data_IF_349476530204
#
_entry.id   IF_349476530204
#
_cell.length_a   1.000
_cell.length_b   1.000
_cell.length_c   1.000
_cell.angle_alpha   90.00
_cell.angle_beta   90.00
_cell.angle_gamma   90.00
#
_symmetry.space_group_name_H-M   'P 1'
#
loop_
_entity.id
_entity.type
_entity.pdbx_description
1 polymer ?
#
# COMPACT_ATOMS: atom_id res chain seq x y z
N UNK A 1 -7.15 -1.84 18.49
CA UNK A 1 -7.89 -0.28 18.41
C UNK A 1 -9.15 -0.07 17.59
N UNK A 2 -8.42 -0.09 15.91
CA UNK A 2 -9.01 -0.12 14.97
C UNK A 2 -10.87 -1.16 15.17
N UNK A 3 -10.25 -1.90 15.86
CA UNK A 3 -11.83 -3.18 15.93
C UNK A 3 -13.09 -2.28 16.72
N UNK A 4 -12.44 -1.87 17.86
CA UNK A 4 -13.68 -1.10 18.82
C UNK A 4 -13.58 0.63 18.28
N UNK A 5 -12.82 1.09 17.43
CA UNK A 5 -13.18 3.05 16.77
C UNK A 5 -14.06 2.26 15.83
N UNK A 6 -15.25 2.35 15.09
CA UNK A 6 -16.20 2.99 14.88
C UNK A 6 -16.08 3.70 13.46
N UNK A 7 -16.39 4.50 14.45
CA UNK A 7 -16.08 5.92 13.88
C UNK A 7 -14.77 6.51 12.53
N UNK A 8 -13.52 5.47 13.22
CA UNK A 8 -12.53 5.54 12.48
C UNK A 8 -12.23 4.46 11.42
N UNK A 9 -13.19 3.40 11.41
CA UNK A 9 -13.96 2.39 10.46
C UNK A 9 -14.37 2.75 9.48
N UNK A 10 -15.58 3.72 10.06
CA UNK A 10 -16.47 4.30 8.82
C UNK A 10 -15.70 5.33 8.45
N UNK A 11 -15.20 6.06 8.64
CA UNK A 11 -14.20 7.46 7.92
C UNK A 11 -13.28 6.47 6.41
N UNK A 12 -12.51 5.46 7.26
CA UNK A 12 -12.01 4.77 5.91
C UNK A 12 -12.85 4.26 5.06
N UNK A 13 -13.84 3.66 5.34
CA UNK A 13 -15.23 3.43 4.12
C UNK A 13 -15.53 4.38 3.06
N UNK A 14 -15.70 5.42 4.22
CA UNK A 14 -16.28 6.75 3.54
C UNK A 14 -15.42 7.27 2.28
N UNK A 15 -13.46 6.76 2.88
CA UNK A 15 -13.03 7.69 1.77
C UNK A 15 -12.85 6.50 0.55
N UNK A 16 -13.06 5.44 0.57
CA UNK A 16 -12.49 4.10 -0.34
C UNK A 16 -13.67 4.14 -1.29
N UNK A 17 -15.40 4.90 -0.71
CA UNK A 17 -16.68 4.32 -0.82
C UNK A 17 -16.30 6.41 -2.23
N UNK A 18 -15.92 6.95 -1.65
CA UNK A 18 -15.68 8.15 -2.02
C UNK A 18 -14.67 8.15 -3.87
N UNK A 19 -13.46 7.24 -3.35
CA UNK A 19 -12.87 7.17 -4.44
C UNK A 19 -13.09 6.22 -5.56
N UNK A 20 -14.05 5.51 -5.05
CA UNK A 20 -14.51 4.25 -6.24
C UNK A 20 -15.76 5.22 -6.86
N UNK A 21 -16.51 6.07 -6.85
CA UNK A 21 -17.88 6.65 -7.10
C UNK A 21 -16.98 7.82 -7.93
N UNK A 22 -15.72 8.44 -7.55
CA UNK A 22 -15.51 9.76 -8.38
C UNK A 22 -15.21 9.66 -9.97
N UNK A 23 -14.94 8.13 -10.81
CA UNK A 23 -14.43 8.69 -12.02
C UNK A 23 -15.90 8.73 -12.45
N UNK A 24 -17.07 8.27 -11.97
CA UNK A 24 -18.71 8.56 -12.27
C UNK A 24 -19.19 9.88 -12.67
N UNK A 25 -18.33 11.10 -11.32
CA UNK A 25 -18.91 12.07 -11.48
C UNK A 25 -17.76 13.00 -12.50
N UNK A 26 -16.39 12.59 -12.17
CA UNK A 26 -14.90 13.04 -12.99
C UNK A 26 -14.51 12.37 -13.69
N UNK A 27 -14.91 11.96 -14.60
CA UNK A 27 -14.29 11.09 -15.52
C UNK A 27 -12.55 11.60 -15.72
N UNK A 28 -11.61 10.20 -15.54
CA UNK A 28 -10.63 9.96 -15.08
C UNK A 28 -9.54 10.52 -16.72
N UNK A 29 -10.44 10.40 -17.39
CA UNK A 29 -9.85 10.92 -19.14
C UNK A 29 -9.14 12.32 -18.86
N UNK A 30 -9.79 13.38 -17.69
CA UNK A 30 -9.67 14.75 -17.46
C UNK A 30 -8.65 14.58 -17.14
N UNK A 31 -8.22 13.75 -16.38
CA UNK A 31 -6.70 13.69 -15.25
C UNK A 31 -5.29 13.99 -15.77
N UNK A 32 -4.23 14.06 -15.65
CA UNK A 32 -3.11 14.21 -16.00
C UNK A 32 -2.82 12.66 -15.39
N UNK A 33 -1.45 12.30 -16.21
CA UNK A 33 -1.44 10.87 -15.89
C UNK A 33 -0.64 10.69 -14.90
N UNK A 34 0.03 11.61 -13.92
CA UNK A 34 0.30 11.60 -12.48
C UNK A 34 -1.00 11.49 -11.35
N UNK A 35 -2.29 12.53 -12.12
CA UNK A 35 -3.22 12.41 -11.31
C UNK A 35 -4.30 11.09 -11.10
N UNK A 36 -4.21 10.42 -12.51
CA UNK A 36 -4.79 9.23 -12.59
C UNK A 36 -3.83 8.36 -11.63
N UNK A 37 -2.31 7.85 -11.86
CA UNK A 37 -1.60 7.03 -11.22
C UNK A 37 -1.88 7.37 -9.55
N UNK A 38 -1.58 8.67 -9.11
CA UNK A 38 -2.37 9.52 -7.57
C UNK A 38 -3.36 8.50 -7.06
N UNK A 39 -4.59 8.81 -8.04
CA UNK A 39 -5.79 8.31 -7.72
C UNK A 39 -5.79 6.46 -8.00
N UNK A 40 -5.20 5.82 -8.84
CA UNK A 40 -5.16 4.20 -8.85
C UNK A 40 -4.58 4.00 -7.55
N UNK A 41 -3.08 4.51 -6.91
CA UNK A 41 -2.49 4.18 -5.98
C UNK A 41 -2.92 4.80 -4.73
N UNK A 42 -3.95 5.60 -4.06
CA UNK A 42 -4.64 5.71 -2.95
C UNK A 42 -6.25 4.77 -3.40
N UNK A 43 -6.53 4.50 -4.59
CA UNK A 43 -8.07 3.83 -4.21
C UNK A 43 -7.43 2.17 -4.00
N UNK A 44 -6.02 1.24 -4.20
CA UNK A 44 -5.57 0.01 -3.95
C UNK A 44 -5.49 0.62 -2.42
N UNK A 45 -4.53 1.34 -1.96
CA UNK A 45 -4.21 1.29 -0.48
C UNK A 45 -5.59 1.28 0.43
N UNK A 46 -6.05 2.60 0.51
CA UNK A 46 -7.46 2.36 1.02
C UNK A 46 -8.15 1.16 1.54
N UNK A 47 -8.23 0.69 -0.29
CA UNK A 47 -9.41 -0.90 -0.30
C UNK A 47 -8.66 -1.68 0.52
N UNK A 48 -7.29 -2.10 0.03
CA UNK A 48 -6.17 -2.73 1.09
C UNK A 48 -6.70 -2.73 2.46
N UNK A 49 -6.40 -1.50 3.14
CA UNK A 49 -6.10 -1.31 4.03
C UNK A 49 -7.53 -1.76 4.91
N UNK A 50 -9.02 -1.38 4.22
CA UNK A 50 -10.46 -2.01 4.66
C UNK A 50 -10.42 -3.59 4.68
N UNK A 51 -9.64 -3.72 3.63
CA UNK A 51 -9.69 -5.67 4.17
C UNK A 51 -8.54 -5.96 4.75
N UNK A 52 -7.67 -5.99 5.65
CA UNK A 52 -7.05 -5.85 6.30
C UNK A 52 -7.42 -5.84 7.62
N UNK A 53 -8.22 -4.75 7.82
CA UNK A 53 -8.81 -4.40 9.52
C UNK A 53 -9.87 -5.51 9.23
N UNK A 54 -10.56 -5.83 8.27
CA UNK A 54 -11.90 -7.52 8.27
C UNK A 54 -11.17 -7.95 9.45
N UNK A 55 -10.06 -8.75 8.76
CA UNK A 55 -9.69 -9.56 9.25
C UNK A 55 -8.34 -9.98 10.69
N UNK A 56 -8.41 -8.56 11.27
CA UNK A 56 -7.78 -8.53 12.34
C UNK A 56 -8.56 -8.73 13.51
N UNK A 57 -7.64 -9.81 14.08
CA UNK A 57 -6.11 -9.64 14.87
C UNK A 57 -5.45 -10.92 14.05
N UNK A 58 -5.87 -11.04 13.08
CA UNK A 58 -5.17 -12.55 11.79
C UNK A 58 -3.90 -11.85 11.87
N UNK A 59 -2.74 -12.61 12.40
CA UNK A 59 -1.06 -12.10 12.09
C UNK A 59 -0.67 -12.58 10.99
N UNK A 60 -0.66 -13.79 10.28
CA UNK A 60 0.02 -14.16 9.28
C UNK A 60 -1.09 -13.90 8.25
N UNK A 61 -0.96 -13.15 7.02
CA UNK A 61 -1.77 -12.70 5.72
C UNK A 61 -1.65 -13.57 4.58
N UNK A 62 -0.31 -14.57 4.93
CA UNK A 62 0.04 -15.19 3.54
C UNK A 62 -0.80 -15.87 2.91
N UNK A 63 -1.89 -16.83 3.76
CA UNK A 63 -2.72 -17.59 3.03
C UNK A 63 -4.00 -16.28 2.34
N UNK A 64 -4.11 -15.23 2.98
CA UNK A 64 -5.03 -14.12 2.70
C UNK A 64 -4.80 -13.48 1.11
N UNK A 65 -3.63 -13.20 1.66
CA UNK A 65 -3.01 -12.51 0.10
C UNK A 65 -1.97 -13.30 -1.07
N UNK A 66 -2.48 -14.67 -0.88
CA UNK A 66 -1.29 -15.29 -1.77
C UNK A 66 -2.06 -16.58 -2.21
N UNK A 67 -2.58 -17.22 -3.49
CA UNK A 67 -2.71 -18.02 -4.04
C UNK A 67 -4.27 -18.10 -4.90
N UNK A 68 -5.10 -19.30 -4.91
CA UNK A 68 -6.32 -19.05 -5.75
C UNK A 68 -7.17 -18.12 -4.77
N UNK A 69 -7.23 -18.28 -3.53
CA UNK A 69 -8.83 -18.17 -3.10
C UNK A 69 -7.75 -16.53 -2.25
N UNK A 70 -6.93 -15.64 -3.38
CA UNK A 70 -6.53 -14.62 -2.32
C UNK A 70 -7.22 -13.20 -2.63
N UNK A 71 -7.84 -12.74 -1.19
CA UNK A 71 -8.37 -11.36 -1.83
C UNK A 71 -8.24 -10.81 -2.65
N UNK A 72 -7.05 -10.93 -3.02
CA UNK A 72 -6.25 -9.51 -3.68
C UNK A 72 -7.18 -9.92 -5.63
N UNK A 73 -8.02 -10.95 -5.71
CA UNK A 73 -8.27 -11.24 -6.39
C UNK A 73 -10.11 -11.12 -6.93
N UNK A 74 -10.53 -11.06 -5.73
CA UNK A 74 -11.81 -10.46 -5.75
C UNK A 74 -12.65 -9.30 -6.01
N UNK A 75 -13.40 -9.31 -6.69
CA UNK A 75 -14.13 -8.09 -7.06
C UNK A 75 -14.97 -6.90 -6.48
N UNK A 76 -13.95 -6.65 -5.66
CA UNK A 76 -14.47 -6.17 -4.23
C UNK A 76 -14.80 -4.18 -4.37
N UNK A 77 -14.65 -3.83 -5.79
CA UNK A 77 -14.43 -2.52 -6.36
C UNK A 77 -15.59 -2.46 -7.80
N UNK A 78 -16.24 -1.34 -7.99
CA UNK A 78 -17.13 -0.90 -9.12
C UNK A 78 -16.64 0.24 -9.73
N UNK A 79 -15.84 0.23 -10.41
CA UNK A 79 -15.05 1.69 -10.99
C UNK A 79 -15.96 2.28 -12.06
N UNK A 80 -16.26 3.00 -12.42
CA UNK A 80 -17.05 3.39 -13.42
C UNK A 80 -18.50 1.89 -14.30
N UNK A 81 -18.72 1.51 -13.32
CA UNK A 81 -19.29 0.64 -13.86
C UNK A 81 -18.48 -1.02 -13.99
N UNK A 82 -17.20 -1.03 -14.08
CA UNK A 82 -16.52 -1.71 -14.37
C UNK A 82 -15.97 -2.71 -12.68
N UNK A 83 -16.76 -3.88 -12.64
CA UNK A 83 -15.89 -4.80 -11.39
C UNK A 83 -14.57 -4.94 -11.47
N UNK A 84 -13.42 -4.56 -10.62
CA UNK A 84 -12.32 -4.40 -10.11
C UNK A 84 -11.54 -5.39 -9.07
N UNK A 85 -10.93 -5.87 -8.93
CA UNK A 85 -10.08 -6.44 -8.07
C UNK A 85 -9.09 -5.88 -7.41
N UNK A 86 -8.01 -5.58 -6.51
CA UNK A 86 -6.70 -5.16 -6.66
C UNK A 86 -5.81 -5.45 -7.66
N UNK A 87 -5.58 -6.89 -7.82
CA UNK A 87 -4.83 -7.39 -8.79
C UNK A 87 -5.05 -7.06 -10.21
N UNK A 88 -6.64 -6.00 -10.64
CA UNK A 88 -6.83 -6.08 -11.97
C UNK A 88 -5.61 -4.44 -11.72
N UNK A 89 -6.07 -3.59 -10.80
CA UNK A 89 -5.49 -2.41 -10.82
C UNK A 89 -4.31 -2.60 -10.35
N UNK A 90 -3.61 -3.41 -10.09
CA UNK A 90 -2.00 -3.80 -10.21
C UNK A 90 -1.40 -4.37 -11.19
N UNK A 91 -2.07 -5.61 -11.73
CA UNK A 91 -1.31 -6.24 -13.26
C UNK A 91 -2.15 -5.50 -14.42
N UNK A 92 -3.06 -5.07 -14.29
CA UNK A 92 -4.08 -4.88 -15.23
C UNK A 92 -3.65 -3.01 -15.76
N UNK A 93 -4.37 -2.65 -14.91
CA UNK A 93 -4.38 -0.72 -15.48
C UNK A 93 -3.22 -0.13 -15.19
N UNK A 94 -2.20 -0.40 -13.78
CA UNK A 94 -1.26 0.39 -13.28
C UNK A 94 -0.13 0.17 -14.37
N UNK A 95 0.07 -1.51 -14.52
CA UNK A 95 1.28 -1.93 -15.57
C UNK A 95 1.20 -1.62 -16.80
N UNK A 96 -0.09 -1.63 -17.03
CA UNK A 96 -0.28 -1.14 -18.88
C UNK A 96 -0.29 0.10 -19.08
N UNK A 97 -0.59 0.93 -17.93
CA UNK A 97 -0.50 2.36 -18.17
C UNK A 97 0.16 3.47 -17.68
N UNK A 98 1.55 2.41 -17.29
CA UNK A 98 2.57 3.13 -16.85
C UNK A 98 3.87 2.44 -17.19
N UNK A 99 4.11 2.10 -18.21
CA UNK A 99 5.22 1.53 -18.78
C UNK A 99 6.42 0.92 -17.83
N UNK A 100 5.08 -0.42 -17.18
CA UNK A 100 6.32 -1.49 -16.83
C UNK A 100 7.15 -0.70 -15.62
N UNK A 101 6.36 0.62 -14.70
CA UNK A 101 7.35 1.01 -14.39
C UNK A 101 7.62 0.31 -12.69
N UNK A 102 8.84 -0.36 -12.54
CA UNK A 102 8.51 -0.76 -11.28
C UNK A 102 8.73 0.28 -10.00
N UNK A 103 8.75 1.67 -9.66
CA UNK A 103 8.33 2.63 -8.86
C UNK A 103 6.94 2.20 -8.18
N UNK A 104 5.99 1.84 -9.12
CA UNK A 104 4.33 1.50 -8.37
C UNK A 104 4.67 0.20 -7.72
N UNK A 105 4.89 -0.47 -7.50
CA UNK A 105 5.41 -1.40 -6.23
C UNK A 105 6.01 -0.88 -4.96
N UNK A 106 6.36 0.22 -4.92
CA UNK A 106 6.42 0.77 -3.83
C UNK A 106 5.46 1.72 -3.12
N UNK A 107 4.53 2.04 -4.18
CA UNK A 107 3.51 2.97 -4.11
C UNK A 107 2.04 2.28 -3.31
N UNK A 108 2.23 0.85 -3.56
CA UNK A 108 0.92 -0.51 -3.46
C UNK A 108 1.57 -0.80 -1.92
N UNK A 109 0.23 -0.01 -1.36
CA UNK A 109 0.79 -1.05 0.28
C UNK A 109 0.72 -2.66 0.32
N UNK A 110 0.98 -3.54 0.96
CA UNK A 110 0.95 -5.05 1.15
C UNK A 110 0.06 -5.43 2.36
N UNK A 111 -0.42 -5.15 3.60
CA UNK A 111 -1.12 -5.65 4.49
C UNK A 111 0.03 -5.67 5.93
N UNK A 112 1.45 -6.08 4.84
CA UNK A 112 2.75 -6.92 5.96
C UNK A 112 3.56 -6.30 6.50
N UNK A 113 4.45 -6.94 7.25
CA UNK A 113 5.61 -6.15 7.53
C UNK A 113 6.83 -5.80 6.37
N UNK A 114 6.99 -6.84 5.89
CA UNK A 114 7.83 -7.34 5.00
C UNK A 114 7.70 -6.40 3.45
N UNK A 115 6.63 -5.37 3.35
CA UNK A 115 6.39 -4.60 2.30
C UNK A 115 6.72 -3.35 2.31
N UNK A 116 6.21 -2.40 1.39
CA UNK A 116 6.47 -1.03 1.31
C UNK A 116 5.96 0.04 2.35
N UNK A 117 6.72 0.56 3.10
CA UNK A 117 5.31 1.52 3.94
C UNK A 117 4.12 1.85 3.19
N UNK A 118 3.32 2.17 4.24
CA UNK A 118 1.91 3.09 3.88
C UNK A 118 2.76 4.55 4.19
N UNK A 119 1.84 5.47 3.31
CA UNK A 119 2.71 6.99 3.30
C UNK A 119 1.16 7.77 4.19
N UNK A 120 2.30 8.81 5.13
CA UNK A 120 1.07 9.28 5.66
C UNK A 120 0.29 10.43 5.43
N UNK A 121 0.53 10.81 4.06
CA UNK A 121 -0.51 11.58 2.81
C UNK A 121 -0.68 10.49 1.27
N UNK A 122 -2.06 11.31 1.21
CA UNK A 122 -2.08 10.53 0.18
C UNK A 122 -1.31 11.05 -1.50
N UNK A 123 -1.53 10.08 -1.98
CA UNK A 123 -0.65 10.63 -3.55
C UNK A 123 -1.71 11.56 -4.08
N UNK A 124 -0.87 12.36 -5.53
CA UNK A 124 -1.45 13.90 -5.38
C UNK A 124 -0.71 13.61 -7.23
N UNK A 125 -1.31 14.42 -8.09
CA UNK A 125 -0.72 14.80 -9.52
C UNK A 125 0.55 15.42 -9.38
N UNK A 126 0.88 16.13 -8.22
CA UNK A 126 1.61 16.91 -7.79
C UNK A 126 3.02 16.32 -7.06
N UNK A 127 2.71 15.21 -6.66
CA UNK A 127 3.51 14.53 -5.23
C UNK A 127 4.05 12.99 -5.73
N UNK A 128 3.08 12.20 -6.66
CA UNK A 128 3.18 10.72 -6.54
C UNK A 128 4.79 10.37 -6.97
N UNK A 129 5.62 10.93 -7.89
CA UNK A 129 6.68 10.30 -8.38
C UNK A 129 7.45 10.45 -8.28
N UNK A 130 7.96 11.40 -6.90
CA UNK A 130 8.58 11.72 -5.86
C UNK A 130 8.59 10.85 -4.60
N UNK A 131 6.70 10.94 -4.05
CA UNK A 131 6.63 9.30 -3.28
C UNK A 131 6.91 8.37 -3.38
N UNK A 132 6.91 7.99 -4.53
CA UNK A 132 7.43 6.84 -5.29
C UNK A 132 8.46 6.45 -4.96
N UNK A 133 9.91 7.25 -4.94
CA UNK A 133 11.13 7.16 -5.57
C UNK A 133 11.61 7.03 -4.17
N UNK A 134 10.80 8.29 -2.87
CA UNK A 134 10.96 8.24 -1.46
C UNK A 134 11.11 6.74 -0.63
N UNK A 135 9.54 6.53 -1.29
CA UNK A 135 9.23 5.01 -0.57
C UNK A 135 10.43 3.92 -1.27
N UNK A 136 10.72 4.07 -2.38
CA UNK A 136 11.50 3.30 -3.04
C UNK A 136 13.19 3.48 -2.30
N UNK A 137 13.66 4.45 -2.02
CA UNK A 137 14.88 4.37 -1.39
C UNK A 137 14.80 4.23 -0.09
N UNK A 138 13.43 4.28 0.73
CA UNK A 138 13.39 4.39 2.07
C UNK A 138 12.66 2.45 2.17
N UNK A 139 12.66 1.54 1.41
CA UNK A 139 11.95 0.40 1.39
C UNK A 139 13.65 -0.40 1.19
N UNK A 140 14.49 0.06 -0.31
CA UNK A 140 15.52 -0.85 -0.51
C UNK A 140 16.75 -0.56 0.76
N UNK A 141 16.67 0.34 1.42
CA UNK A 141 18.15 0.72 2.43
C UNK A 141 17.21 -0.08 4.03
N UNK A 142 16.33 -0.42 4.24
CA UNK A 142 15.52 -0.94 4.98
C UNK A 142 15.51 -2.99 5.09
N UNK A 143 15.68 -3.65 6.69
CA UNK A 143 16.27 -4.42 6.76
C UNK A 143 15.46 -5.73 6.11
N UNK A 144 14.22 -4.69 5.97
CA UNK A 144 13.17 -5.72 4.77
C UNK A 144 13.23 -5.56 3.54
N UNK A 145 13.79 -5.07 3.15
CA UNK A 145 14.17 -4.73 1.78
C UNK A 145 15.50 -5.36 0.93
N UNK A 146 16.71 -4.55 1.81
CA UNK A 146 18.00 -5.59 1.16
C UNK A 146 18.59 -5.77 2.66
N UNK A 147 19.56 -6.92 2.35
CA UNK A 147 20.89 -7.10 2.89
C UNK A 147 21.88 -7.73 2.67
N UNK A 148 22.91 -7.19 2.73
CA UNK A 148 24.64 -8.04 2.28
C UNK A 148 24.76 -8.38 3.43
N UNK A 149 24.81 -10.07 3.35
CA UNK A 149 25.11 -11.27 3.96
C UNK A 149 26.66 -11.12 4.21
N UNK A 150 27.42 -11.56 3.27
CA UNK A 150 28.65 -11.45 2.76
C UNK A 150 28.57 -11.21 1.54
N UNK A 151 30.74 -11.07 1.05
CA UNK A 151 30.85 -10.70 -0.27
C UNK A 151 30.42 -11.51 -1.63
N UNK A 152 29.64 -12.43 -1.32
CA UNK A 152 29.10 -13.38 -2.51
C UNK A 152 27.49 -13.06 -2.78
N UNK A 153 26.98 -13.10 -1.82
CA UNK A 153 25.16 -13.04 -1.81
C UNK A 153 25.05 -12.03 -1.10
N UNK A 154 23.93 -10.90 -2.15
CA UNK A 154 23.20 -10.23 -1.29
C UNK A 154 21.53 -10.53 -1.72
N UNK A 155 20.87 -10.08 -0.45
CA UNK A 155 19.47 -10.92 0.44
C UNK A 155 18.74 -9.66 0.10
N UNK A 156 17.34 -9.73 -1.12
CA UNK A 156 16.54 -8.67 -1.12
C UNK A 156 15.02 -9.36 -0.79
N UNK A 157 14.04 -8.54 -0.73
CA UNK A 157 12.70 -8.91 0.14
C UNK A 157 12.11 -9.62 -1.48
N UNK A 158 11.38 -10.94 -0.93
CA UNK A 158 10.13 -11.36 -1.44
C UNK A 158 9.58 -10.66 -2.20
N UNK A 159 9.12 -9.52 -2.08
CA UNK A 159 8.62 -8.44 -2.77
C UNK A 159 8.99 -8.30 -4.36
N UNK A 160 10.57 -8.37 -4.74
CA UNK A 160 10.48 -8.58 -5.82
C UNK A 160 10.28 -9.94 -6.83
N UNK A 161 10.48 -10.75 -6.10
CA UNK A 161 9.50 -11.97 -6.40
C UNK A 161 8.02 -12.23 -7.24
N UNK A 162 7.33 -11.65 -5.96
CA UNK A 162 5.94 -11.35 -6.23
C UNK A 162 6.05 -10.35 -7.50
N UNK A 163 6.93 -9.13 -7.83
CA UNK A 163 6.48 -8.49 -8.59
C UNK A 163 7.72 -8.44 -9.76
N UNK A 164 8.39 -9.55 -10.31
CA UNK A 164 8.80 -10.55 -11.43
C UNK A 164 8.64 -9.68 -12.75
N UNK A 165 7.37 -9.99 -12.54
CA UNK A 165 7.31 -8.97 -14.22
C UNK A 165 7.98 -7.33 -14.74
N UNK A 166 8.13 -6.77 -13.54
CA UNK A 166 9.08 -5.90 -13.84
C UNK A 166 10.36 -5.77 -14.64
N UNK A 167 10.88 -6.73 -14.21
CA UNK A 167 12.37 -7.35 -14.23
C UNK A 167 12.25 -8.78 -15.45
N UNK A 168 12.05 -8.46 -16.93
CA UNK A 168 12.41 -9.47 -17.39
C UNK A 168 13.54 -10.43 -17.52
N UNK A 169 14.73 -9.55 -17.47
CA UNK A 169 16.49 -9.48 -16.74
C UNK A 169 16.22 -9.96 -15.26
N UNK A 170 15.19 -10.90 -15.15
CA UNK A 170 15.33 -10.65 -13.71
C UNK A 170 16.83 -10.43 -12.79
N UNK A 171 17.63 -10.72 -12.83
CA UNK A 171 18.56 -11.11 -11.66
C UNK A 171 19.70 -9.27 -12.42
N UNK A 172 19.89 -9.51 -13.75
CA UNK A 172 20.23 -7.95 -14.16
C UNK A 172 19.31 -6.55 -14.14
N UNK A 173 18.28 -6.45 -14.05
CA UNK A 173 17.20 -5.63 -14.01
C UNK A 173 17.20 -5.09 -12.36
N UNK A 174 16.93 -6.35 -11.84
CA UNK A 174 16.76 -6.39 -10.28
C UNK A 174 18.39 -5.43 -9.64
N UNK A 175 19.01 -5.63 -10.22
CA UNK A 175 20.71 -5.35 -9.73
C UNK A 175 20.55 -3.90 -10.29
N UNK A 176 20.53 -3.62 -11.44
CA UNK A 176 20.68 -2.02 -11.79
C UNK A 176 19.24 -1.40 -11.08
N UNK A 177 18.03 -1.49 -10.71
CA UNK A 177 17.10 -1.30 -10.28
C UNK A 177 17.67 -0.89 -8.46
N UNK A 178 18.01 -2.45 -8.14
CA UNK A 178 18.66 -1.70 -6.23
C UNK A 178 19.58 -0.44 -6.33
N UNK A 179 20.56 -0.60 -7.67
CA UNK A 179 22.00 0.03 -7.11
C UNK A 179 21.79 1.35 -7.78
N UNK A 180 19.91 1.79 -7.99
CA UNK A 180 19.71 3.28 -8.23
C UNK A 180 19.74 4.10 -7.10
N UNK A 181 19.17 2.91 -5.90
CA UNK A 181 18.56 3.32 -4.72
C UNK A 181 19.26 2.75 -3.40
N UNK A 182 19.57 2.28 -3.11
CA UNK A 182 21.18 1.56 -2.81
C UNK A 182 22.39 3.00 -2.13
N UNK A 183 22.17 2.84 -1.01
CA UNK A 183 23.41 3.57 0.21
C UNK A 183 24.09 2.67 0.65
N UNK A 184 25.50 3.45 1.24
CA UNK A 184 26.03 3.73 1.89
C UNK A 184 27.10 2.04 1.30
N UNK A 185 27.35 0.95 2.25
CA UNK A 185 27.85 -0.06 2.38
C UNK A 185 27.60 -0.93 1.91
N UNK A 186 26.11 -1.29 1.34
CA UNK A 186 25.47 -2.04 0.34
C UNK A 186 25.14 -1.77 -0.68
N UNK A 187 25.45 -0.67 -1.21
CA UNK A 187 25.76 -0.51 -2.17
C UNK A 187 26.91 -1.16 -3.18
N UNK A 188 28.16 -1.47 -2.32
CA UNK A 188 29.27 -2.08 -2.62
C UNK A 188 29.06 -3.32 -2.93
N UNK A 189 28.04 -3.50 -1.35
CA UNK A 189 28.17 -5.06 -1.52
C UNK A 189 26.88 -5.72 -2.65
N UNK A 190 26.51 -5.25 -3.21
CA UNK A 190 25.46 -5.57 -4.49
C UNK A 190 26.26 -5.66 -5.38
N UNK A 191 27.68 -4.89 -5.62
CA UNK A 191 28.45 -4.12 -6.84
C UNK A 191 28.92 -5.90 -7.06
N UNK A 192 29.59 -5.88 -5.89
CA UNK A 192 30.60 -7.32 -5.99
C UNK A 192 29.52 -8.79 -5.98
N UNK A 193 28.31 -8.32 -5.27
CA UNK A 193 27.45 -9.87 -5.35
C UNK A 193 27.86 -10.55 -6.72
N UNK A 194 27.47 -11.92 -6.55
CA UNK A 194 27.46 -13.07 -7.62
C UNK A 194 25.43 -13.38 -7.66
N UNK A 195 25.10 -13.01 -6.63
CA UNK A 195 23.99 -13.68 -6.81
C UNK A 195 22.99 -13.03 -5.71
N UNK A 196 21.75 -12.65 -6.53
CA UNK A 196 20.49 -11.91 -5.23
C UNK A 196 19.48 -12.81 -4.95
N UNK A 197 19.34 -13.10 -3.56
CA UNK A 197 18.56 -14.01 -3.11
C UNK A 197 17.45 -13.43 -2.39
N UNK A 198 16.21 -13.94 -3.18
CA UNK A 198 14.87 -13.04 -2.51
C UNK A 198 14.03 -14.18 -1.40
N UNK A 199 14.42 -13.73 -0.32
CA UNK A 199 14.48 -15.20 1.15
C UNK A 199 14.39 -13.64 2.33
N UNK A 200 14.21 -12.51 2.03
CA UNK A 200 13.53 -11.66 3.54
C UNK A 200 12.49 -11.54 2.93
N UNK A 201 11.58 -11.99 4.01
CA UNK A 201 9.96 -11.96 4.06
C UNK A 201 9.43 -11.62 5.63
N UNK A 202 8.39 -10.92 5.16
CA UNK A 202 7.70 -10.94 6.88
C UNK A 202 5.82 -10.61 6.73
N UNK A 203 5.67 -11.88 6.76
CA UNK A 203 4.17 -11.65 6.11
C UNK A 203 2.96 -11.25 7.41
N UNK A 204 3.60 -11.04 8.50
CA UNK A 204 3.05 -10.15 9.75
C UNK A 204 2.26 -9.38 9.67
N UNK A 205 1.24 -9.07 9.75
CA UNK A 205 -0.05 -7.96 9.22
C UNK A 205 1.09 -6.55 10.28
N UNK A 206 0.72 -5.39 9.20
CA UNK A 206 1.61 -4.32 10.05
C UNK A 206 0.47 -3.59 10.97
N UNK A 207 1.07 -3.57 12.50
CA UNK A 207 0.20 -3.11 13.28
C UNK A 207 1.29 -1.86 14.30
N UNK A 208 0.93 -1.11 15.07
CA UNK A 208 1.05 0.19 15.66
C UNK A 208 1.62 -0.37 17.07
N UNK A 209 0.67 -1.41 17.36
CA UNK A 209 0.43 -1.89 19.21
C UNK A 209 1.24 -3.36 19.53
N UNK A 210 2.05 -3.88 18.32
CA UNK A 210 2.43 -5.20 18.58
C UNK A 210 1.67 -6.33 19.19
N UNK A 211 0.44 -6.61 18.99
CA UNK A 211 -0.60 -6.99 19.39
C UNK A 211 -0.47 -8.29 20.19
N UNK A 212 0.59 -8.48 20.10
CA UNK A 212 1.07 -9.92 20.60
C UNK A 212 2.01 -9.90 20.86
N UNK A 213 2.38 -10.30 22.95
CA UNK A 213 3.79 -10.48 23.48
C UNK A 213 4.66 -11.32 22.61
N UNK A 214 5.67 -10.98 22.88
CA UNK A 214 6.50 -12.12 21.76
C UNK A 214 7.52 -12.61 23.23
N UNK A 215 6.15 -13.43 23.16
CA UNK A 215 6.82 -15.15 24.38
C UNK A 215 7.15 -15.98 23.64
N UNK A 216 8.62 -15.86 22.91
CA UNK A 216 8.86 -17.22 22.72
C UNK A 216 10.13 -16.73 21.68
N UNK A 217 11.85 -16.98 21.91
CA UNK A 217 12.77 -16.25 21.22
C UNK A 217 12.40 -17.10 19.67
N UNK A 218 12.47 -15.71 18.69
CA UNK A 218 12.40 -16.29 17.45
C UNK A 218 14.04 -17.12 16.94
N UNK A 219 13.67 -18.10 16.97
CA UNK A 219 14.85 -18.98 15.98
C UNK A 219 14.61 -18.16 14.53
N UNK A 220 15.26 -16.50 14.63
CA UNK A 220 15.75 -16.14 13.53
C UNK A 220 17.23 -16.01 13.45
N UNK A 221 17.71 -16.60 12.86
CA UNK A 221 18.95 -16.67 12.54
C UNK A 221 20.10 -15.92 12.18
N UNK A 222 19.50 -14.24 12.45
CA UNK A 222 19.93 -13.09 12.11
C UNK A 222 20.11 -11.85 13.03
N UNK A 223 21.41 -11.83 13.01
CA UNK A 223 22.37 -10.95 14.05
C UNK A 223 20.85 -9.33 14.34
N UNK A 224 19.88 -8.94 13.70
CA UNK A 224 18.60 -7.91 14.04
C UNK A 224 17.75 -8.34 14.92
N UNK A 225 17.41 -9.92 14.72
CA UNK A 225 16.51 -10.17 15.60
C UNK A 225 17.36 -10.05 17.08
N UNK A 226 18.53 -10.23 17.24
CA UNK A 226 18.99 -9.99 18.98
C UNK A 226 19.21 -8.38 19.23
N UNK A 227 18.51 -7.31 18.30
CA UNK A 227 18.56 -6.20 18.22
C UNK A 227 17.27 -5.54 18.99
N UNK A 228 15.99 -6.53 18.24
CA UNK A 228 14.48 -6.60 18.56
C UNK A 228 14.44 -6.99 20.27
N UNK A 229 15.35 -7.88 20.40
CA UNK A 229 14.94 -8.68 21.89
C UNK A 229 15.70 -7.75 22.91
N UNK A 230 16.47 -6.60 22.54
CA UNK A 230 17.26 -6.08 23.79
C UNK A 230 16.23 -4.93 23.62
N UNK A 231 15.00 -4.63 22.63
CA UNK A 231 14.35 -3.54 23.01
C UNK A 231 13.24 -4.39 23.87
N UNK A 232 12.97 -5.32 23.78
CA UNK A 232 11.62 -5.72 24.59
C UNK A 232 11.65 -5.80 26.10
N UNK A 233 13.19 -5.94 26.37
CA UNK A 233 13.87 -6.65 27.69
C UNK A 233 13.75 -5.57 28.27
N UNK A 234 13.27 -3.71 27.84
CA UNK A 234 13.85 -3.16 28.85
C UNK A 234 12.29 -2.12 29.11
N UNK A 235 11.26 -2.98 29.58
CA UNK A 235 9.74 -2.53 29.75
C UNK A 235 9.45 -3.88 30.78
N UNK A 236 9.42 -3.63 31.89
CA UNK A 236 8.92 -4.38 33.17
C UNK A 236 9.86 -5.59 33.89
N UNK A 237 11.42 -5.03 34.08
CA UNK A 237 12.14 -5.90 35.57
C UNK A 237 12.15 -5.16 36.64
N UNK A 238 11.13 -4.73 37.50
CA UNK A 238 12.15 -4.57 38.60
C UNK A 238 11.91 -6.22 39.25
N UNK A 239 13.09 -6.52 39.34
CA UNK A 239 14.09 -7.57 40.27
C UNK A 239 15.29 -7.76 39.90
N UNK A 240 16.14 -7.51 40.62
CA UNK A 240 17.78 -7.91 40.08
C UNK A 240 18.18 -9.32 39.51
N UNK A 241 18.78 -9.16 38.50
CA UNK A 241 20.31 -9.57 38.40
C UNK A 241 21.21 -9.44 36.99
N UNK A 242 22.26 -9.56 38.05
CA UNK A 242 23.67 -8.85 37.03
C UNK A 242 23.58 -9.93 35.63
N UNK A 243 23.74 -9.82 34.19
CA UNK A 243 25.09 -10.24 33.37
C UNK A 243 25.94 -9.10 33.03
N UNK A 244 26.40 -9.16 33.03
CA UNK A 244 28.08 -8.19 32.22
C UNK A 244 27.78 -7.85 31.16
N UNK A 245 28.18 -6.67 30.54
CA UNK A 245 29.14 -6.50 29.49
C UNK A 245 28.82 -6.66 28.13
N UNK A 246 28.35 -5.28 27.92
CA UNK A 246 28.95 -4.71 26.10
C UNK A 246 28.64 -2.88 26.41
N UNK A 247 29.61 -2.66 27.34
CA UNK A 247 29.59 -1.10 27.25
C UNK A 247 30.64 -0.37 26.45
N UNK A 248 30.42 -0.36 24.85
CA UNK A 248 30.95 -0.10 23.89
C UNK A 248 30.29 0.24 22.94
N UNK A 249 29.21 1.23 22.19
CA UNK A 249 28.42 1.76 21.41
C UNK A 249 27.22 2.60 21.34
N UNK A 250 27.22 2.62 22.56
CA UNK A 250 25.37 3.46 22.76
C UNK A 250 25.68 4.88 22.83
N UNK A 251 26.87 5.83 22.03
CA UNK A 251 26.88 6.97 21.76
C UNK A 251 26.73 7.68 20.22
N UNK A 252 26.04 7.01 19.25
CA UNK A 252 25.70 6.96 17.89
C UNK A 252 24.21 6.90 17.47
N UNK A 253 22.93 6.47 18.28
CA UNK A 253 21.84 6.13 18.72
C UNK A 253 20.69 6.84 19.41
N UNK A 254 21.01 7.99 19.68
CA UNK A 254 20.53 9.09 20.38
C UNK A 254 19.46 10.01 19.15
N UNK A 255 19.90 10.47 18.06
CA UNK A 255 20.18 11.57 17.61
C UNK A 255 18.63 11.56 15.85
N UNK A 256 18.17 10.46 15.94
CA UNK A 256 17.09 9.96 14.64
C UNK A 256 15.66 9.37 15.55
N UNK A 257 15.32 9.83 16.57
CA UNK A 257 14.37 9.35 17.51
C UNK A 257 13.57 10.67 17.08
N UNK A 258 12.47 11.49 16.01
CA UNK A 258 11.57 12.48 15.79
C UNK A 258 10.51 11.71 17.00
N UNK A 259 10.24 11.95 18.03
CA UNK A 259 8.86 11.29 18.25
C UNK A 259 7.15 12.22 17.59
N UNK A 260 7.03 11.13 17.20
CA UNK A 260 5.99 11.49 16.16
C UNK A 260 4.76 12.12 17.21
N UNK A 261 4.57 13.44 17.00
CA UNK A 261 3.01 13.96 17.46
C UNK A 261 2.61 13.78 16.22
N UNK A 262 1.29 12.81 16.00
CA UNK A 262 0.21 12.97 15.11
C UNK A 262 -0.73 13.81 15.32
N UNK A 263 -1.32 14.51 14.41
CA UNK A 263 -2.18 15.47 13.33
C UNK A 263 -2.10 16.69 14.02
N UNK A 264 -1.31 17.68 13.11
CA UNK A 264 -0.82 18.97 13.67
C UNK A 264 -2.61 19.47 14.08
N UNK A 265 -2.38 20.30 14.77
CA UNK A 265 -4.11 20.78 14.79
C UNK A 265 -4.64 22.07 13.66
N UNK A 266 -3.80 22.18 13.22
CA UNK A 266 -3.81 23.40 11.80
C UNK A 266 -4.68 21.75 11.16
N UNK A 267 -4.06 20.77 10.68
CA UNK A 267 -5.04 20.12 9.77
C UNK A 267 -6.85 19.65 10.48
N UNK A 268 -6.66 19.75 11.92
CA UNK A 268 -8.05 19.12 11.84
C UNK A 268 -8.83 20.69 11.52
N UNK A 269 -8.50 21.79 11.84
CA UNK A 269 -9.16 23.14 11.92
C UNK A 269 -9.40 23.24 9.98
N UNK A 270 -8.58 23.00 8.97
CA UNK A 270 -8.74 22.87 7.65
C UNK A 270 -9.69 21.88 7.59
N UNK A 271 -9.87 20.62 8.11
CA UNK A 271 -11.10 19.80 7.76
C UNK A 271 -11.98 20.01 8.23
N UNK A 272 -12.78 20.96 9.28
CA UNK A 272 -13.60 21.15 10.05
C UNK A 272 -14.43 22.48 9.07
N UNK A 273 -13.52 23.82 9.09
CA UNK A 273 -13.36 24.47 7.55
C UNK A 273 -14.18 24.14 6.55
N UNK A 274 -13.44 22.75 5.75
CA UNK A 274 -13.89 22.44 4.46
C UNK A 274 -14.93 21.96 4.45
N UNK A 275 -15.39 21.46 5.80
CA UNK A 275 -16.75 20.17 6.11
C UNK A 275 -17.72 21.52 6.21
N UNK A 276 -17.75 22.48 7.01
CA UNK A 276 -18.35 23.53 6.98
C UNK A 276 -18.42 24.15 5.46
N UNK A 277 -18.01 24.15 4.46
CA UNK A 277 -18.16 25.26 3.84
C UNK A 277 -18.72 24.02 2.77
N UNK A 278 -18.32 22.83 2.48
CA UNK A 278 -19.39 22.00 2.09
C UNK A 278 -20.55 21.98 2.25
N UNK A 279 -21.11 21.97 3.56
CA UNK A 279 -22.52 21.71 3.91
C UNK A 279 -23.46 22.67 3.44
N UNK A 280 -22.49 24.37 3.18
CA UNK A 280 -23.02 25.33 3.45
C UNK A 280 -23.28 25.64 1.72
N UNK A 281 -22.71 24.70 1.21
CA UNK A 281 -22.78 24.84 -0.82
C UNK A 281 -23.64 23.99 -1.08
N UNK A 282 -24.29 22.65 0.09
CA UNK A 282 -24.91 21.65 -0.40
C UNK A 282 -26.68 22.33 0.03
N UNK A 283 -26.91 23.83 0.86
CA UNK A 283 -27.48 24.23 1.09
C UNK A 283 -28.51 25.47 0.18
N UNK A 284 -27.69 25.74 -0.99
CA UNK A 284 -27.69 26.31 -1.92
C UNK A 284 -27.97 26.10 -3.41
N UNK A 285 -28.00 24.62 -3.21
CA UNK A 285 -28.65 24.03 -4.62
C UNK A 285 -29.31 22.62 -4.61
N UNK A 286 -30.89 22.94 -4.30
CA UNK A 286 -32.10 22.46 -4.61
C UNK A 286 -32.77 23.23 -5.85
N UNK A 287 -32.35 22.93 -7.00
CA UNK A 287 -33.25 22.91 -8.21
C UNK A 287 -32.53 22.11 -9.64
N UNK A 288 -32.79 20.61 -9.76
CA UNK A 288 -32.56 20.03 -10.80
C UNK A 288 -33.70 19.97 -11.48
N UNK A 289 -33.25 20.49 -12.87
CA UNK A 289 -34.20 20.92 -14.20
C UNK A 289 -33.78 19.47 -15.17
N UNK A 290 -34.02 18.71 -15.27
CA UNK A 290 -34.12 17.53 -16.31
C UNK A 290 -33.78 17.89 -18.08
N UNK A 291 -32.87 18.12 -18.14
CA UNK A 291 -32.76 18.17 -19.69
C UNK A 291 -31.00 18.09 -20.05
N UNK A 292 -30.49 16.89 -20.15
CA UNK A 292 -29.02 16.58 -20.73
C UNK A 292 -28.98 15.13 -21.03
N UNK A 293 -29.70 14.31 -20.98
CA UNK A 293 -29.95 13.05 -21.70
C UNK A 293 -30.21 13.23 -23.07
N UNK A 294 -28.51 13.15 -23.67
CA UNK A 294 -29.01 13.36 -25.37
C UNK A 294 -29.70 11.85 -25.56
N UNK A 295 -30.29 12.45 -26.88
CA UNK A 295 -31.09 11.17 -27.74
C UNK A 295 -30.91 10.31 -28.53
N UNK A 296 -30.52 9.01 -27.94
CA UNK A 296 -30.63 8.08 -29.07
C UNK A 296 -31.49 7.72 -29.50
N UNK A 297 -32.15 8.04 -30.94
CA UNK A 297 -33.03 7.19 -32.10
C UNK A 297 -32.95 5.61 -31.95
N UNK A 298 -33.72 5.00 -31.39
CA UNK A 298 -34.05 3.30 -32.09
C UNK A 298 -34.89 3.24 -33.41
N UNK A 299 -34.37 3.48 -34.58
CA UNK A 299 -34.90 3.18 -35.75
C UNK A 299 -36.12 1.35 -35.29
N UNK A 300 -37.35 1.95 -35.75
CA UNK A 300 -38.38 0.89 -35.69
C UNK A 300 -38.15 0.17 -37.06
N UNK A 301 -38.14 -0.88 -37.05
CA UNK A 301 -38.11 -1.40 -38.21
C UNK A 301 -39.05 -2.33 -38.65
N UNK A 302 -40.07 -1.20 -39.13
CA UNK A 302 -41.90 -2.00 -39.88
C UNK A 302 -41.48 -2.84 -40.07
N UNK A 303 -42.39 -3.98 -40.34
CA UNK A 303 -42.99 -5.10 -40.97
C UNK A 303 -44.08 -6.09 -40.41
N UNK A 304 -45.61 -4.96 -40.39
CA UNK A 304 -46.53 -5.65 -40.69
C UNK A 304 -46.60 -6.87 -41.97
N UNK A 305 -47.38 -8.12 -41.72
CA UNK A 305 -48.82 -8.33 -41.84
C UNK A 305 -48.85 -9.32 -41.94
N UNK A 306 -49.80 -10.30 -41.47
CA UNK A 306 -51.63 -10.49 -41.01
C UNK A 306 -51.99 -11.43 -40.19
N UNK A 307 -53.52 -11.53 -40.35
CA UNK A 307 -54.07 -12.67 -39.41
C UNK A 307 -54.35 -14.16 -40.18
N UNK A 308 -54.63 -15.20 -39.40
CA UNK A 308 -55.45 -16.14 -39.62
C UNK A 308 -55.19 -17.31 -38.40
N UNK A 309 -57.07 -17.18 -38.32
CA UNK A 309 -57.53 -18.69 -37.67
C UNK A 309 -57.05 -19.55 -37.71
N UNK A 310 -57.25 -20.49 -36.62
CA UNK A 310 -56.94 -22.02 -36.46
C UNK A 310 -56.57 -22.58 -35.04
N UNK A 311 -57.03 -23.26 -34.55
CA UNK A 311 -58.53 -24.33 -34.39
C UNK A 311 -59.21 -23.79 -33.01
#
# INVERSE_FOLDING_TARGET
MYKNDEGAMQALQDVRDNLEALPSEAPLQYFTRNEQLAYWLNLYNFTLLNEVIKVYPKRKLNKLLTGKNSILKEKILTVAGVPLSLNDIQYVILKNNYENNPLVMYGLYQGIIGGPNIRKSAFTGANVQQSLANNAAEFVNSNRGTYGKDEKIFRASSLYDRNREYFPKFQEDLKKHLLVYLQGEERGKLEYAKTIKRDIDDWTVTDLYGSYPQIGGSFAQNNAALLDATKTTSSYAEHGNNIGSSSANSNRMVSLSSTPEFVSPELLIQLHELKAMQDANNLDKATVTVEEMGSVSVEESEGGTDGQEHD
#
